data_IF_994337785663
#
_entry.id   IF_994337785663
#
_cell.length_a   1.000
_cell.length_b   1.000
_cell.length_c   1.000
_cell.angle_alpha   90.00
_cell.angle_beta   90.00
_cell.angle_gamma   90.00
#
_symmetry.space_group_name_H-M   'P 1'
#
loop_
_entity.id
_entity.type
_entity.pdbx_description
1 polymer ?
#
# COMPACT_ATOMS: atom_id res chain seq x y z
N UNK A 1 9.06 0.44 -45.87
CA UNK A 1 10.47 -0.38 -45.19
C UNK A 1 10.94 0.03 -43.99
N UNK A 2 10.71 -1.09 -42.90
CA UNK A 2 9.97 -2.33 -43.08
C UNK A 2 9.49 -2.44 -41.78
N UNK A 3 8.41 -3.73 -40.85
CA UNK A 3 8.06 -4.16 -40.12
C UNK A 3 8.86 -4.85 -39.46
N UNK A 4 9.31 -4.96 -37.75
CA UNK A 4 10.04 -5.93 -37.42
C UNK A 4 11.47 -5.02 -37.68
N UNK A 5 11.91 -4.80 -36.00
CA UNK A 5 11.75 -5.46 -34.85
C UNK A 5 11.02 -4.87 -33.76
N UNK A 6 9.73 -5.48 -32.85
CA UNK A 6 9.12 -5.13 -31.53
C UNK A 6 9.44 -6.63 -30.46
N UNK A 7 8.93 -6.12 -29.62
CA UNK A 7 8.82 -7.12 -28.52
C UNK A 7 9.77 -8.31 -28.09
N UNK A 8 10.33 -7.71 -26.98
CA UNK A 8 11.17 -8.71 -25.64
C UNK A 8 9.77 -8.18 -24.67
N UNK A 9 9.39 -9.05 -24.40
CA UNK A 9 8.58 -8.72 -22.63
C UNK A 9 8.72 -9.17 -21.95
N UNK A 10 8.86 -8.61 -20.90
CA UNK A 10 9.71 -8.74 -19.09
C UNK A 10 8.46 -10.30 -19.06
N UNK A 11 9.05 -11.04 -17.84
CA UNK A 11 8.51 -12.04 -18.14
C UNK A 11 7.17 -11.62 -16.91
N UNK A 12 6.41 -11.32 -16.43
CA UNK A 12 5.70 -11.07 -15.56
C UNK A 12 4.37 -9.95 -15.58
N UNK A 13 3.88 -9.96 -16.45
CA UNK A 13 2.79 -9.08 -17.25
C UNK A 13 1.32 -10.39 -17.18
N UNK A 14 0.47 -10.09 -16.41
CA UNK A 14 -1.01 -10.59 -16.87
C UNK A 14 -1.23 -10.61 -17.64
N UNK A 15 -1.88 -11.60 -18.25
CA UNK A 15 -2.19 -11.67 -19.86
C UNK A 15 -4.04 -10.98 -19.65
N UNK A 16 -4.21 -10.20 -20.39
CA UNK A 16 -5.38 -9.73 -21.24
C UNK A 16 -6.09 -10.96 -21.81
N UNK A 17 -7.74 -10.97 -21.44
CA UNK A 17 -7.94 -11.91 -21.24
C UNK A 17 -8.83 -12.17 -22.46
N UNK A 18 -8.54 -11.62 -23.78
CA UNK A 18 -9.53 -11.23 -24.81
C UNK A 18 -8.61 -11.69 -26.34
N UNK A 19 -8.72 -12.80 -26.48
CA UNK A 19 -8.18 -13.10 -27.99
C UNK A 19 -8.59 -14.64 -27.80
N UNK A 20 -9.56 -15.24 -28.55
CA UNK A 20 -9.78 -16.30 -29.59
C UNK A 20 -10.31 -16.09 -30.46
N UNK A 21 -10.58 -16.57 -31.74
CA UNK A 21 -10.36 -18.33 -32.02
C UNK A 21 -10.05 -18.53 -33.25
N UNK A 22 -9.39 -19.78 -34.03
CA UNK A 22 -9.31 -20.23 -34.87
C UNK A 22 -8.29 -20.07 -36.34
N UNK A 23 -7.60 -20.30 -36.91
CA UNK A 23 -7.47 -21.34 -37.31
C UNK A 23 -6.43 -22.25 -38.03
N UNK A 24 -6.49 -23.51 -38.31
CA UNK A 24 -5.39 -24.16 -38.77
C UNK A 24 -4.08 -24.60 -38.93
N UNK A 25 -3.42 -25.87 -39.52
CA UNK A 25 -1.98 -25.68 -39.80
C UNK A 25 -1.83 -27.44 -40.48
N UNK A 26 -1.03 -28.01 -40.78
CA UNK A 26 0.60 -27.63 -41.01
C UNK A 26 1.34 -27.66 -42.26
N UNK A 27 2.24 -28.85 -42.78
CA UNK A 27 3.22 -28.82 -42.44
C UNK A 27 4.60 -28.52 -42.90
N UNK A 28 6.03 -28.61 -43.26
CA UNK A 28 6.54 -29.86 -42.84
C UNK A 28 7.92 -29.49 -42.77
N UNK A 29 8.86 -30.11 -42.05
CA UNK A 29 10.20 -30.62 -42.34
C UNK A 29 11.38 -30.71 -40.78
N UNK A 30 11.51 -32.21 -40.76
CA UNK A 30 12.64 -32.74 -40.41
C UNK A 30 13.84 -32.49 -40.31
N UNK A 31 15.19 -32.61 -39.22
CA UNK A 31 15.44 -33.63 -38.67
C UNK A 31 16.19 -34.18 -37.54
N UNK A 32 16.02 -34.68 -36.42
CA UNK A 32 16.64 -35.24 -35.46
C UNK A 32 18.03 -34.98 -34.52
N UNK A 33 17.54 -35.19 -33.07
CA UNK A 33 18.46 -35.36 -31.95
C UNK A 33 19.13 -36.75 -32.04
N UNK A 34 20.00 -37.15 -31.41
CA UNK A 34 20.01 -37.62 -29.82
C UNK A 34 20.60 -37.07 -28.97
N UNK A 35 20.93 -36.74 -28.01
CA UNK A 35 20.18 -38.23 -26.33
C UNK A 35 20.78 -37.08 -25.21
N UNK A 36 20.43 -37.09 -23.85
CA UNK A 36 19.92 -38.16 -23.13
C UNK A 36 18.70 -38.32 -22.41
N UNK A 37 18.40 -39.40 -21.38
CA UNK A 37 16.94 -39.24 -20.69
C UNK A 37 17.50 -38.95 -19.25
N UNK A 38 17.27 -38.78 -18.13
CA UNK A 38 15.56 -39.28 -17.37
C UNK A 38 15.21 -38.27 -16.59
N UNK A 39 13.69 -37.78 -16.57
CA UNK A 39 13.19 -37.29 -15.84
C UNK A 39 13.51 -36.82 -13.91
N UNK A 40 12.03 -36.57 -13.63
CA UNK A 40 11.52 -35.89 -12.38
C UNK A 40 12.56 -35.97 -11.22
N UNK A 41 13.06 -34.93 -10.46
CA UNK A 41 12.48 -34.91 -9.18
C UNK A 41 12.19 -33.29 -8.47
N UNK A 42 11.52 -33.10 -7.91
CA UNK A 42 10.81 -31.59 -6.84
C UNK A 42 12.06 -30.98 -6.06
N UNK A 43 12.15 -30.29 -5.28
CA UNK A 43 12.13 -29.64 -4.37
C UNK A 43 13.60 -28.55 -4.09
N UNK A 44 13.03 -27.42 -3.43
CA UNK A 44 13.98 -26.58 -2.75
C UNK A 44 14.49 -26.76 -1.40
N UNK A 45 15.69 -27.14 -1.44
CA UNK A 45 16.64 -27.99 -0.47
C UNK A 45 16.77 -26.68 0.41
N UNK A 46 16.50 -26.01 1.71
CA UNK A 46 17.08 -25.19 1.92
C UNK A 46 18.45 -25.48 2.97
N UNK A 47 19.08 -24.81 2.15
CA UNK A 47 20.69 -24.92 2.65
C UNK A 47 20.80 -24.15 4.00
N UNK A 48 20.62 -24.93 4.69
CA UNK A 48 20.78 -24.38 6.37
C UNK A 48 22.01 -25.12 6.93
N UNK A 49 22.83 -24.13 6.52
CA UNK A 49 24.48 -24.07 7.58
C UNK A 49 25.47 -23.33 7.40
N UNK A 50 25.39 -21.72 7.69
CA UNK A 50 27.04 -21.73 8.20
C UNK A 50 26.81 -21.28 9.85
N UNK A 51 26.76 -22.12 9.92
CA UNK A 51 26.73 -22.29 11.65
C UNK A 51 28.16 -21.30 12.58
N UNK A 52 27.69 -19.96 12.60
CA UNK A 52 28.64 -19.23 13.27
C UNK A 52 29.21 -19.79 14.66
N UNK A 53 30.55 -20.03 14.86
CA UNK A 53 31.12 -21.02 16.24
C UNK A 53 30.51 -20.13 17.13
N UNK A 54 30.08 -21.05 18.42
CA UNK A 54 29.57 -20.51 19.56
C UNK A 54 30.92 -20.32 20.42
N UNK A 55 31.21 -19.23 20.51
CA UNK A 55 31.97 -18.84 21.71
C UNK A 55 31.23 -18.24 23.12
N UNK A 56 31.55 -19.34 23.94
CA UNK A 56 30.65 -19.08 25.03
C UNK A 56 31.24 -18.74 26.18
N UNK A 57 30.86 -17.48 26.83
CA UNK A 57 31.14 -16.95 28.22
C UNK A 57 30.11 -16.36 28.33
N UNK A 58 29.70 -16.11 30.11
CA UNK A 58 28.23 -15.35 30.02
C UNK A 58 26.81 -16.03 30.37
N UNK A 59 26.35 -16.40 30.99
CA UNK A 59 25.06 -16.09 32.09
C UNK A 59 24.34 -15.54 31.96
N UNK A 60 23.39 -16.44 32.65
CA UNK A 60 21.39 -16.37 32.54
C UNK A 60 20.75 -15.16 31.71
N UNK A 61 21.52 -13.96 31.59
CA UNK A 61 20.52 -12.98 31.54
C UNK A 61 20.32 -12.42 29.86
N UNK A 62 19.94 -13.34 28.81
CA UNK A 62 20.04 -12.98 27.63
C UNK A 62 18.54 -13.15 27.57
N UNK A 63 17.88 -11.91 26.70
CA UNK A 63 16.86 -11.54 26.51
C UNK A 63 15.95 -12.63 25.48
N UNK A 64 14.61 -13.14 25.23
CA UNK A 64 14.11 -13.78 24.80
C UNK A 64 13.57 -12.60 23.42
N UNK A 65 14.37 -13.10 22.29
CA UNK A 65 13.96 -12.38 21.08
C UNK A 65 12.77 -12.43 20.63
N UNK A 66 12.16 -13.92 21.02
CA UNK A 66 10.63 -13.61 20.00
C UNK A 66 9.57 -12.96 21.43
N UNK A 67 9.66 -12.98 22.89
CA UNK A 67 9.39 -12.45 23.47
C UNK A 67 9.45 -10.53 23.37
N UNK A 68 10.55 -9.97 23.06
CA UNK A 68 10.81 -8.84 22.87
C UNK A 68 10.88 -8.40 21.70
N UNK A 69 10.29 -9.03 20.51
CA UNK A 69 9.97 -8.41 19.36
C UNK A 69 8.42 -9.29 19.20
N UNK A 70 7.54 -9.69 20.29
CA UNK A 70 6.30 -9.58 19.72
C UNK A 70 5.19 -10.01 20.58
N UNK A 71 5.51 -9.57 21.93
CA UNK A 71 4.91 -9.78 23.54
C UNK A 71 4.28 -11.26 23.79
N UNK A 72 5.08 -12.18 23.48
CA UNK A 72 4.56 -13.23 23.44
C UNK A 72 5.98 -14.71 23.20
N UNK A 73 5.63 -15.30 24.26
CA UNK A 73 6.44 -16.68 23.42
C UNK A 73 5.79 -18.05 23.35
N UNK A 74 6.24 -18.79 22.63
CA UNK A 74 5.08 -20.05 22.46
C UNK A 74 6.32 -20.85 24.02
N UNK A 75 6.91 -20.96 24.39
CA UNK A 75 7.69 -21.22 25.19
C UNK A 75 6.50 -21.22 26.77
N UNK A 76 6.39 -19.83 26.93
CA UNK A 76 5.74 -19.00 27.74
C UNK A 76 7.19 -19.29 29.28
N UNK A 77 6.68 -19.60 30.55
CA UNK A 77 7.50 -19.93 31.75
C UNK A 77 8.48 -20.93 31.81
N UNK A 78 8.76 -21.69 30.40
CA UNK A 78 9.70 -22.48 30.06
C UNK A 78 10.93 -22.10 29.39
N UNK A 79 10.82 -20.73 28.85
CA UNK A 79 11.44 -20.18 28.10
C UNK A 79 12.89 -20.35 28.70
N UNK A 80 14.31 -20.76 28.38
CA UNK A 80 15.86 -20.31 28.65
C UNK A 80 15.85 -19.22 28.98
N UNK A 81 15.11 -17.66 28.38
CA UNK A 81 15.73 -16.66 28.21
C UNK A 81 14.78 -15.72 28.92
N UNK A 82 15.43 -14.90 29.54
CA UNK A 82 14.88 -13.62 30.05
C UNK A 82 13.61 -12.99 29.59
N UNK A 83 11.73 -12.78 29.85
CA UNK A 83 10.95 -12.06 29.43
C UNK A 83 10.76 -11.21 29.89
N UNK A 84 10.94 -9.73 29.55
CA UNK A 84 11.43 -8.84 30.01
C UNK A 84 10.63 -7.55 29.09
N UNK A 85 9.74 -6.77 30.16
CA UNK A 85 8.21 -6.14 29.27
C UNK A 85 8.63 -4.69 29.08
N UNK A 86 9.70 -4.35 29.53
CA UNK A 86 10.35 -3.32 29.26
C UNK A 86 11.32 -3.23 28.20
N UNK A 87 11.58 -4.11 28.33
CA UNK A 87 12.67 -4.32 27.12
C UNK A 87 11.97 -4.73 25.93
N UNK A 88 10.81 -5.26 25.91
CA UNK A 88 9.75 -5.71 24.63
C UNK A 88 9.06 -4.43 24.19
N UNK A 89 8.79 -3.58 25.47
CA UNK A 89 8.33 -1.54 25.22
C UNK A 89 9.74 -1.04 24.19
N UNK A 90 11.09 -1.03 25.02
CA UNK A 90 12.10 -0.56 24.21
C UNK A 90 12.24 -0.79 22.81
N UNK A 91 11.82 -2.21 22.76
CA UNK A 91 12.15 -3.05 21.66
C UNK A 91 10.87 -2.36 20.39
N UNK A 92 9.58 -2.49 20.37
CA UNK A 92 8.79 -1.69 19.66
C UNK A 92 8.53 -0.34 20.00
N UNK A 93 9.18 0.71 20.71
CA UNK A 93 10.14 2.04 20.73
C UNK A 93 11.00 2.47 19.52
N UNK A 94 11.70 1.19 18.60
CA UNK A 94 12.77 1.47 18.15
C UNK A 94 14.04 1.08 18.35
N UNK A 95 13.77 0.68 19.49
CA UNK A 95 15.64 0.42 19.96
C UNK A 95 16.12 -1.17 19.80
N UNK A 96 17.46 -1.30 19.29
CA UNK A 96 17.97 -2.12 18.35
C UNK A 96 18.15 -3.23 19.86
N UNK A 97 17.30 -4.56 19.43
CA UNK A 97 17.52 -5.73 20.12
C UNK A 97 19.04 -6.19 20.66
N UNK A 98 20.01 -6.05 19.48
CA UNK A 98 21.19 -6.26 19.78
C UNK A 98 22.29 -5.76 20.71
N UNK A 99 21.81 -4.21 20.88
CA UNK A 99 21.81 -3.10 21.99
C UNK A 99 21.03 -3.55 23.77
N UNK A 100 19.58 -3.67 23.57
CA UNK A 100 19.12 -4.19 24.65
C UNK A 100 19.39 -5.81 25.25
N UNK A 101 20.19 -6.50 24.58
CA UNK A 101 20.40 -7.56 25.03
C UNK A 101 21.80 -7.64 25.40
N UNK A 102 22.93 -7.31 24.74
CA UNK A 102 24.20 -6.85 25.12
C UNK A 102 24.97 -5.77 25.24
N UNK A 103 24.04 -4.85 25.36
CA UNK A 103 24.36 -3.49 25.90
C UNK A 103 25.59 -3.01 24.66
N UNK A 104 25.23 -3.30 23.51
CA UNK A 104 26.07 -2.83 22.41
C UNK A 104 25.90 -3.79 21.09
N UNK A 105 25.73 -3.02 19.88
CA UNK A 105 25.44 -3.20 18.39
C UNK A 105 26.97 -3.55 17.71
N UNK A 106 26.96 -4.66 16.95
CA UNK A 106 28.38 -4.39 16.20
C UNK A 106 28.37 -3.81 14.77
N UNK A 107 27.10 -3.25 15.10
CA UNK A 107 26.77 -2.53 13.78
C UNK A 107 27.06 -0.58 13.96
N UNK A 108 27.46 -0.39 15.42
CA UNK A 108 27.71 0.98 15.55
C UNK A 108 26.54 1.87 14.99
N UNK A 109 26.91 3.05 14.76
CA UNK A 109 26.29 4.62 14.03
C UNK A 109 25.51 3.84 12.93
N UNK A 110 26.09 2.58 11.77
CA UNK A 110 25.51 2.36 10.65
C UNK A 110 24.22 1.48 11.07
N UNK A 111 23.31 1.09 11.94
CA UNK A 111 22.37 0.31 13.09
C UNK A 111 20.84 1.29 12.44
N UNK A 112 19.96 0.23 11.31
CA UNK A 112 18.94 1.26 11.63
C UNK A 112 17.65 0.90 12.64
N UNK A 113 18.92 0.81 13.83
CA UNK A 113 17.69 0.50 15.27
C UNK A 113 18.35 1.69 16.32
N UNK A 114 17.29 2.48 16.89
CA UNK A 114 18.05 3.13 18.20
C UNK A 114 19.44 2.27 19.22
N UNK A 115 20.00 3.06 19.69
CA UNK A 115 21.01 2.62 20.42
C UNK A 115 21.06 3.48 21.84
N UNK A 116 19.75 3.87 22.79
CA UNK A 116 19.57 4.64 23.65
C UNK A 116 18.10 4.27 24.24
N UNK A 117 17.83 3.47 25.43
CA UNK A 117 16.65 3.58 26.00
C UNK A 117 15.93 4.95 26.09
N UNK A 118 14.73 4.82 26.14
CA UNK A 118 13.85 6.20 26.12
C UNK A 118 12.94 5.86 27.32
N UNK A 119 13.30 7.15 28.18
CA UNK A 119 12.66 7.06 29.29
C UNK A 119 11.04 7.88 29.36
N UNK A 120 10.42 7.53 30.11
CA UNK A 120 8.74 7.70 30.09
C UNK A 120 8.07 9.15 29.84
N UNK A 121 9.17 10.28 29.98
CA UNK A 121 8.68 11.44 29.71
C UNK A 121 9.45 12.55 28.40
N UNK A 122 10.28 11.44 27.63
CA UNK A 122 10.38 12.46 26.41
C UNK A 122 9.25 12.11 25.19
N UNK A 123 8.13 12.99 25.36
CA UNK A 123 7.57 13.18 24.45
C UNK A 123 7.78 14.29 23.14
N UNK A 124 9.49 14.68 22.94
CA UNK A 124 9.83 15.19 22.04
C UNK A 124 10.95 14.23 21.40
N UNK A 125 11.07 12.90 21.52
CA UNK A 125 12.06 12.43 20.46
C UNK A 125 10.95 11.92 19.17
N UNK A 126 9.86 11.88 19.52
CA UNK A 126 8.73 11.14 18.22
C UNK A 126 9.48 12.12 17.31
N UNK A 127 9.37 13.69 17.39
CA UNK A 127 9.07 14.65 16.43
C UNK A 127 11.02 14.07 15.55
N UNK A 128 11.66 13.58 16.32
CA UNK A 128 13.26 13.72 15.50
C UNK A 128 12.92 12.71 14.07
N UNK A 129 12.76 11.23 15.35
CA UNK A 129 12.44 10.86 14.20
C UNK A 129 11.66 10.53 12.86
N UNK A 130 10.05 10.68 13.31
CA UNK A 130 9.46 11.33 12.13
C UNK A 130 9.82 12.38 11.22
N UNK A 131 10.72 13.88 11.73
CA UNK A 131 11.12 14.28 10.73
C UNK A 131 12.30 14.04 9.87
N UNK A 132 12.56 13.11 9.93
CA UNK A 132 13.96 12.41 9.05
C UNK A 132 12.77 11.26 7.92
N UNK A 133 11.80 10.73 8.36
CA UNK A 133 11.45 10.10 7.47
C UNK A 133 10.12 10.59 6.48
N UNK A 134 9.62 11.96 7.62
CA UNK A 134 8.79 13.05 6.09
C UNK A 134 10.00 13.73 5.24
N UNK A 135 11.12 14.02 5.38
CA UNK A 135 11.79 14.66 4.62
C UNK A 135 11.95 14.10 3.27
N UNK A 136 11.64 12.57 3.36
CA UNK A 136 12.11 11.85 1.66
C UNK A 136 10.43 11.76 1.40
N UNK A 137 9.86 12.08 2.69
CA UNK A 137 8.01 11.07 1.92
C UNK A 137 7.46 12.01 0.94
N UNK A 138 7.26 11.65 -0.56
CA UNK A 138 6.52 12.48 -1.51
C UNK A 138 5.40 12.69 -1.43
N UNK A 139 4.60 12.91 0.03
CA UNK A 139 3.17 13.23 0.30
C UNK A 139 3.45 13.59 1.80
N UNK A 140 4.37 14.27 2.02
CA UNK A 140 4.49 15.02 3.24
C UNK A 140 4.37 16.37 2.67
N UNK A 141 3.95 17.49 3.12
CA UNK A 141 3.95 18.72 2.86
C UNK A 141 5.08 19.57 3.40
N UNK A 142 5.68 18.80 4.30
CA UNK A 142 6.76 19.56 4.63
C UNK A 142 8.47 18.56 4.14
N UNK A 143 7.67 17.95 3.29
CA UNK A 143 9.33 17.27 2.13
C UNK A 143 9.41 18.65 1.32
N UNK A 144 10.80 18.95 0.78
CA UNK A 144 11.24 19.22 -0.47
C UNK A 144 10.33 18.23 -1.72
N UNK A 145 10.41 17.08 -1.45
CA UNK A 145 9.94 16.30 -2.62
C UNK A 145 8.57 15.76 -2.77
N UNK A 146 7.59 17.26 -2.27
CA UNK A 146 6.19 17.16 -2.19
C UNK A 146 5.75 18.17 -3.77
N UNK A 147 5.21 17.44 -4.68
CA UNK A 147 5.07 18.39 -5.87
C UNK A 147 3.64 19.28 -5.55
N UNK A 148 3.73 19.71 -4.89
CA UNK A 148 3.07 21.17 -4.52
C UNK A 148 2.45 21.97 -5.31
N UNK A 149 2.56 21.56 -6.52
CA UNK A 149 1.62 21.99 -8.11
C UNK A 149 0.51 21.15 -8.17
N UNK A 150 0.60 20.35 -7.48
CA UNK A 150 -0.75 19.05 -8.01
C UNK A 150 -1.53 19.18 -6.23
N UNK A 151 -1.32 20.12 -5.14
CA UNK A 151 -2.25 20.33 -4.48
C UNK A 151 -3.07 21.21 -5.07
N UNK A 152 -4.58 20.68 -4.54
CA UNK A 152 -6.15 20.76 -4.73
C UNK A 152 -6.89 22.19 -3.73
N UNK A 153 -6.60 21.43 -3.05
CA UNK A 153 -7.56 21.98 -1.23
C UNK A 153 -6.40 21.14 -0.25
N UNK A 154 -6.61 22.37 1.13
CA UNK A 154 -6.35 21.71 1.78
C UNK A 154 -6.89 22.10 3.23
N UNK A 155 -7.69 21.15 4.14
CA UNK A 155 -8.14 21.07 5.22
C UNK A 155 -7.02 21.49 6.72
N UNK A 156 -7.86 20.92 7.74
CA UNK A 156 -7.46 20.78 9.15
C UNK A 156 -6.48 19.81 9.00
N UNK A 157 -6.71 18.37 8.94
CA UNK A 157 -5.89 16.98 8.93
C UNK A 157 -5.93 16.60 7.89
N UNK A 158 -6.48 16.79 6.30
CA UNK A 158 -6.44 16.49 5.21
C UNK A 158 -6.19 17.50 4.47
N UNK A 159 -5.28 17.33 3.17
CA UNK A 159 -4.82 17.80 2.01
C UNK A 159 -5.45 16.84 0.93
N UNK A 160 -6.19 17.45 -0.09
CA UNK A 160 -6.37 17.01 -1.34
C UNK A 160 -5.32 17.35 -2.65
N UNK A 161 -4.79 16.58 -3.50
CA UNK A 161 -4.10 16.74 -4.68
C UNK A 161 -4.28 15.95 -5.89
N UNK A 162 -4.21 16.34 -7.02
CA UNK A 162 -4.62 15.64 -8.04
C UNK A 162 -3.49 14.70 -8.38
N UNK A 163 -3.46 13.37 -8.36
CA UNK A 163 -3.02 12.08 -8.54
C UNK A 163 -2.12 12.27 -9.80
N UNK A 164 -0.36 12.20 -9.56
CA UNK A 164 0.52 12.26 -10.87
C UNK A 164 0.23 11.06 -11.15
N UNK A 165 -0.11 11.00 -12.74
CA UNK A 165 -0.26 10.29 -13.79
C UNK A 165 -1.65 9.39 -13.13
N UNK A 166 -2.77 10.13 -13.29
CA UNK A 166 -4.10 9.70 -12.95
C UNK A 166 -4.58 8.91 -14.05
N UNK A 167 -5.62 7.84 -13.58
CA UNK A 167 -6.40 7.65 -14.10
C UNK A 167 -7.49 8.14 -15.60
N UNK A 168 -8.11 9.27 -14.59
CA UNK A 168 -9.10 10.01 -15.26
C UNK A 168 -8.72 11.59 -14.68
N UNK A 169 -9.13 12.48 -15.68
CA UNK A 169 -8.35 14.06 -15.22
C UNK A 169 -8.58 14.63 -14.11
N UNK A 170 -9.67 14.25 -13.29
CA UNK A 170 -10.32 14.41 -12.09
C UNK A 170 -9.79 13.57 -10.74
N UNK A 171 -8.90 12.44 -11.00
CA UNK A 171 -8.13 11.87 -9.96
C UNK A 171 -7.86 12.42 -9.14
N UNK A 172 -8.64 12.05 -7.82
CA UNK A 172 -8.09 13.15 -6.56
C UNK A 172 -6.94 11.99 -5.42
N UNK A 173 -6.14 12.55 -4.92
CA UNK A 173 -5.98 11.66 -3.55
C UNK A 173 -5.95 12.82 -2.31
N UNK A 174 -6.73 12.25 -0.99
CA UNK A 174 -6.77 12.71 -0.27
C UNK A 174 -5.95 12.24 0.77
N UNK A 175 -5.24 12.86 1.53
CA UNK A 175 -3.54 12.68 2.14
C UNK A 175 -3.69 13.25 3.55
N UNK A 176 -3.63 12.84 4.79
CA UNK A 176 -3.30 13.33 5.95
C UNK A 176 -2.35 13.96 5.67
N UNK A 177 -2.50 15.26 6.72
CA UNK A 177 -1.00 16.32 6.54
C UNK A 177 -0.28 15.84 7.94
N UNK A 178 -0.57 14.76 8.93
CA UNK A 178 0.42 13.90 9.55
C UNK A 178 0.91 12.93 8.56
N UNK A 179 2.20 12.45 8.93
CA UNK A 179 2.59 11.75 8.30
C UNK A 179 2.28 9.88 9.01
N UNK A 180 1.32 9.79 8.56
CA UNK A 180 0.56 8.85 9.03
C UNK A 180 0.28 7.29 7.71
N UNK A 181 0.36 6.36 8.04
CA UNK A 181 0.68 5.19 7.20
C UNK A 181 -0.60 4.47 6.50
N UNK A 182 -1.57 5.15 7.16
CA UNK A 182 -3.30 4.87 6.50
C UNK A 182 -4.09 5.87 7.10
N UNK A 183 -5.42 5.76 6.44
CA UNK A 183 -6.41 7.13 7.18
C UNK A 183 -7.40 6.31 8.24
N UNK A 184 -7.29 5.05 8.61
CA UNK A 184 -8.31 4.32 9.01
C UNK A 184 -7.70 4.46 11.15
N UNK A 185 -6.20 4.81 11.28
CA UNK A 185 -5.41 5.00 12.50
C UNK A 185 -5.70 6.35 13.19
N UNK A 186 -6.19 7.00 12.25
CA UNK A 186 -5.75 8.80 12.70
C UNK A 186 -7.30 9.21 13.88
N UNK A 187 -7.62 9.56 14.95
CA UNK A 187 -8.32 10.44 15.45
C UNK A 187 -9.64 10.66 15.06
N UNK A 188 -10.90 9.93 15.74
CA UNK A 188 -12.44 10.12 15.13
C UNK A 188 -12.71 11.98 14.84
N UNK A 189 -12.02 12.77 15.24
CA UNK A 189 -12.17 14.11 14.32
C UNK A 189 -12.00 14.11 13.00
N UNK A 190 -10.77 13.52 12.82
CA UNK A 190 -10.21 13.65 11.56
C UNK A 190 -11.01 12.58 10.18
N UNK A 191 -12.16 11.44 11.06
CA UNK A 191 -12.83 11.36 10.21
C UNK A 191 -14.41 11.51 9.67
N UNK A 192 -14.53 12.98 10.83
CA UNK A 192 -15.68 13.93 10.49
C UNK A 192 -15.09 14.60 8.69
N UNK A 193 -14.15 15.31 8.89
CA UNK A 193 -13.63 16.29 7.74
C UNK A 193 -12.97 15.04 6.48
N UNK A 194 -13.34 14.02 7.00
CA UNK A 194 -12.84 12.87 5.58
C UNK A 194 -14.43 13.00 5.17
N UNK A 195 -15.08 12.56 5.65
CA UNK A 195 -16.57 12.36 5.40
C UNK A 195 -17.36 13.70 4.62
N UNK A 196 -16.89 14.62 5.25
CA UNK A 196 -16.80 15.39 4.38
C UNK A 196 -16.75 16.02 2.76
N UNK A 197 -15.54 15.87 2.91
CA UNK A 197 -14.57 15.56 1.89
C UNK A 197 -14.82 14.69 0.89
N UNK A 198 -15.27 12.90 1.41
CA UNK A 198 -16.11 12.37 0.26
C UNK A 198 -17.52 12.98 -0.17
N UNK A 199 -18.38 13.56 0.42
CA UNK A 199 -19.42 14.22 0.12
C UNK A 199 -19.85 14.75 -0.46
N UNK A 200 -18.72 16.63 -0.31
CA UNK A 200 -18.18 16.75 -1.30
C UNK A 200 -17.48 16.44 -2.78
N UNK A 201 -16.81 15.57 -2.64
CA UNK A 201 -16.34 15.17 -4.05
C UNK A 201 -17.94 14.23 -5.14
N UNK A 202 -18.44 13.59 -4.07
CA UNK A 202 -19.55 12.77 -4.45
C UNK A 202 -20.48 13.95 -5.28
N UNK A 203 -21.20 15.09 -4.65
CA UNK A 203 -21.53 16.08 -4.97
C UNK A 203 -20.85 16.78 -6.02
N UNK A 204 -19.55 17.30 -6.48
CA UNK A 204 -19.24 17.63 -7.44
C UNK A 204 -19.16 16.47 -8.69
N UNK A 205 -18.71 15.30 -8.12
CA UNK A 205 -18.69 14.63 -9.68
C UNK A 205 -19.98 14.18 -10.30
N UNK A 206 -21.08 14.45 -9.25
CA UNK A 206 -22.40 13.76 -9.49
C UNK A 206 -23.37 15.29 -10.40
N UNK A 207 -22.67 16.30 -10.11
CA UNK A 207 -22.96 17.52 -11.14
C UNK A 207 -22.54 17.40 -12.72
N UNK A 208 -21.22 16.36 -12.51
CA UNK A 208 -20.93 16.09 -13.68
C UNK A 208 -21.78 14.67 -14.24
N UNK A 209 -22.41 14.22 -14.42
CA UNK A 209 -22.91 12.80 -14.68
C UNK A 209 -21.96 11.77 -14.15
N UNK A 210 -21.00 12.07 -13.50
CA UNK A 210 -19.74 10.95 -12.42
C UNK A 210 -20.28 10.79 -11.45
N UNK A 211 -20.25 9.73 -11.00
CA UNK A 211 -20.01 8.87 -9.84
C UNK A 211 -18.32 8.52 -9.13
N UNK A 212 -18.38 8.95 -7.85
CA UNK A 212 -17.17 8.18 -6.99
C UNK A 212 -16.61 7.02 -6.67
N UNK A 213 -15.52 6.52 -6.94
CA UNK A 213 -14.84 5.24 -6.40
C UNK A 213 -13.98 5.84 -5.50
N UNK A 214 -14.06 5.18 -3.84
CA UNK A 214 -13.14 5.44 -3.27
C UNK A 214 -12.12 4.29 -2.52
N UNK A 215 -10.93 4.18 -2.45
CA UNK A 215 -10.35 3.00 -2.66
C UNK A 215 -8.82 3.74 -1.65
N UNK A 216 -8.85 2.54 -0.98
CA UNK A 216 -6.89 2.85 0.25
C UNK A 216 -6.51 1.54 0.10
N UNK A 217 -5.31 1.28 -0.05
CA UNK A 217 -4.43 0.15 -0.01
C UNK A 217 -3.49 0.50 1.96
N UNK A 218 -4.20 -0.08 2.77
CA UNK A 218 -3.87 -0.16 4.01
C UNK A 218 -2.72 -0.78 3.67
N UNK A 219 -1.42 -0.80 3.44
CA UNK A 219 -0.21 -1.25 3.83
C UNK A 219 0.58 -1.30 5.09
N UNK A 220 0.85 -2.74 5.79
CA UNK A 220 1.15 -2.22 6.92
C UNK A 220 3.14 -1.89 7.05
N UNK A 221 3.46 -1.56 6.64
CA UNK A 221 5.00 -1.28 6.00
C UNK A 221 4.61 0.44 5.09
N UNK A 222 3.78 0.79 5.24
CA UNK A 222 3.37 1.89 4.16
C UNK A 222 4.02 3.28 4.80
N UNK A 223 4.99 4.14 4.00
CA UNK A 223 4.76 5.45 4.67
C UNK A 223 3.68 5.92 5.00
N UNK A 224 3.23 6.69 4.22
CA UNK A 224 2.38 7.71 3.95
C UNK A 224 0.43 7.33 3.59
N UNK A 225 -0.60 7.71 3.89
CA UNK A 225 -1.79 7.28 3.47
C UNK A 225 -2.08 7.52 2.29
N UNK A 226 -3.03 7.16 1.27
CA UNK A 226 -3.48 7.76 0.29
C UNK A 226 -4.57 7.23 -0.08
N UNK A 227 -5.48 8.05 -0.44
CA UNK A 227 -7.14 7.67 0.02
C UNK A 227 -7.24 7.94 -1.75
N UNK A 228 -7.29 7.32 -2.17
CA UNK A 228 -7.67 7.50 -4.15
C UNK A 228 -9.41 7.48 -4.57
N UNK A 229 -9.70 8.85 -5.06
CA UNK A 229 -10.89 9.24 -5.18
C UNK A 229 -11.11 8.85 -6.55
N UNK A 230 -11.04 8.13 -7.80
CA UNK A 230 -11.49 8.11 -8.55
C UNK A 230 -13.16 8.09 -9.36
N UNK A 231 -13.40 9.34 -10.48
CA UNK A 231 -14.84 9.76 -10.79
C UNK A 231 -14.46 8.65 -11.96
N UNK A 232 -16.02 8.10 -12.27
CA UNK A 232 -16.42 7.41 -13.07
C UNK A 232 -17.58 7.45 -13.50
N UNK A 233 -17.92 7.62 -15.12
CA UNK A 233 -19.34 7.94 -15.71
C UNK A 233 -19.81 6.85 -14.92
N UNK A 234 -21.68 7.96 -14.57
CA UNK A 234 -22.77 7.14 -13.71
C UNK A 234 -22.78 5.75 -14.37
N UNK A 235 -23.22 5.95 -15.75
CA UNK A 235 -23.79 4.59 -16.46
C UNK A 235 -22.39 3.60 -16.46
N UNK A 236 -21.36 3.33 -15.54
CA UNK A 236 -20.51 2.11 -15.14
C UNK A 236 -20.99 1.94 -13.45
N UNK A 237 -21.81 2.56 -12.70
CA UNK A 237 -21.80 2.45 -11.02
C UNK A 237 -22.02 1.64 -10.97
N UNK A 238 -22.99 0.75 -11.71
CA UNK A 238 -23.59 -0.82 -11.09
C UNK A 238 -22.57 -1.54 -11.37
N UNK A 239 -21.74 -1.40 -12.11
CA UNK A 239 -20.50 -2.80 -12.45
C UNK A 239 -19.21 -2.75 -11.78
N UNK A 240 -19.34 -1.44 -10.90
CA UNK A 240 -18.34 -1.64 -10.24
C UNK A 240 -17.94 -2.38 -8.96
N UNK A 241 -19.11 -3.14 -8.15
CA UNK A 241 -19.19 -4.06 -7.00
C UNK A 241 -18.45 -5.56 -7.91
N UNK A 242 -19.55 -5.32 -9.25
CA UNK A 242 -19.04 -6.88 -9.84
C UNK A 242 -17.50 -7.05 -10.14
N UNK A 243 -17.13 -6.10 -10.83
CA UNK A 243 -15.64 -5.87 -11.62
C UNK A 243 -14.84 -6.07 -10.16
N UNK A 244 -14.78 -5.47 -9.57
CA UNK A 244 -14.37 -6.02 -8.01
C UNK A 244 -14.44 -6.84 -7.68
N UNK A 245 -15.35 -7.67 -7.57
CA UNK A 245 -15.56 -9.40 -6.90
C UNK A 245 -14.88 -10.33 -7.99
N UNK A 246 -15.43 -9.53 -9.31
CA UNK A 246 -14.59 -10.56 -10.20
C UNK A 246 -12.92 -10.66 -10.43
N UNK A 247 -12.26 -9.50 -9.94
CA UNK A 247 -11.01 -9.24 -10.29
C UNK A 247 -10.54 -9.94 -8.96
N UNK A 248 -10.85 -9.57 -7.82
CA UNK A 248 -10.85 -10.85 -6.60
C UNK A 248 -10.64 -12.28 -6.52
N UNK A 249 -11.20 -12.84 -7.61
CA UNK A 249 -11.72 -14.16 -7.73
C UNK A 249 -10.75 -14.57 -8.46
N UNK A 250 -10.56 -14.02 -9.29
CA UNK A 250 -9.12 -14.14 -10.42
C UNK A 250 -8.23 -14.43 -9.76
N UNK A 251 -7.65 -13.35 -8.80
CA UNK A 251 -6.22 -13.10 -7.77
C UNK A 251 -6.33 -14.11 -7.06
N UNK A 252 -7.35 -15.18 -6.36
CA UNK A 252 -7.07 -16.22 -5.81
C UNK A 252 -8.27 -15.27 -4.32
N UNK A 253 -8.24 -14.10 -4.01
CA UNK A 253 -8.68 -13.86 -2.71
C UNK A 253 -10.09 -13.20 -3.25
N UNK A 254 -11.02 -13.20 -1.67
CA UNK A 254 -12.45 -12.81 -1.75
C UNK A 254 -12.67 -11.00 -0.85
N UNK A 255 -13.46 -10.37 -2.23
CA UNK A 255 -13.94 -9.36 -1.13
C UNK A 255 -15.46 -9.13 -0.42
N UNK A 256 -15.01 -9.01 0.83
CA UNK A 256 -16.19 -9.21 2.24
C UNK A 256 -17.03 -7.59 2.39
N UNK A 257 -17.86 -8.09 2.71
CA UNK A 257 -19.38 -6.67 2.56
C UNK A 257 -18.84 -6.18 4.08
N UNK A 258 -18.77 -4.79 4.06
CA UNK A 258 -18.57 -4.05 5.50
C UNK A 258 -19.75 -3.39 5.56
N UNK A 259 -20.61 -3.89 6.56
CA UNK A 259 -21.51 -2.80 7.39
C UNK A 259 -21.42 -1.83 8.26
N UNK A 260 -21.94 -1.00 8.43
CA UNK A 260 -21.77 0.09 9.44
C UNK A 260 -20.42 0.66 8.51
N UNK A 261 -20.34 0.90 7.81
CA UNK A 261 -19.03 1.73 6.84
C UNK A 261 -17.87 2.02 7.03
N UNK A 262 -16.96 2.86 7.23
CA UNK A 262 -15.74 2.92 7.76
C UNK A 262 -15.19 2.64 9.37
N UNK A 263 -16.64 2.84 9.97
CA UNK A 263 -16.17 2.38 11.48
C UNK A 263 -15.90 1.03 11.62
N UNK A 264 -16.68 0.33 10.99
CA UNK A 264 -16.61 -1.10 11.04
C UNK A 264 -15.22 -1.55 10.63
N UNK A 265 -14.47 -1.02 9.64
CA UNK A 265 -13.07 -1.21 8.76
C UNK A 265 -12.29 -0.44 10.33
N UNK A 266 -12.64 0.67 10.76
CA UNK A 266 -11.27 0.26 12.02
C UNK A 266 -11.31 0.02 13.34
N UNK A 267 -12.84 -1.15 13.53
CA UNK A 267 -12.57 -2.16 14.32
C UNK A 267 -11.90 -2.86 14.09
N UNK A 268 -11.73 -3.36 12.95
CA UNK A 268 -11.44 -4.54 12.30
C UNK A 268 -9.73 -4.57 12.27
N UNK A 269 -9.54 -3.00 11.60
CA UNK A 269 -7.74 -3.13 11.33
C UNK A 269 -6.99 -2.74 12.74
N UNK A 270 -6.51 -4.54 13.00
CA UNK A 270 -5.99 -4.68 14.58
C UNK A 270 -4.14 -3.74 14.65
N UNK A 271 -4.25 -2.84 13.39
CA UNK A 271 -2.50 -2.64 13.23
C UNK A 271 -1.33 -3.50 12.29
N UNK A 272 -1.72 -4.76 12.51
CA UNK A 272 -0.98 -5.71 12.58
C UNK A 272 -0.93 -6.33 11.18
N UNK A 273 -2.19 -6.81 10.53
CA UNK A 273 -2.57 -6.57 9.53
C UNK A 273 -2.23 -5.77 8.44
N UNK A 274 -2.65 -5.98 6.92
CA UNK A 274 -2.34 -4.90 5.57
C UNK A 274 -4.10 -5.42 5.56
N UNK A 275 -4.65 -4.20 4.38
CA UNK A 275 -6.36 -4.36 4.16
C UNK A 275 -6.25 -3.10 3.36
N UNK A 276 -7.20 -3.99 2.13
CA UNK A 276 -7.71 -3.55 1.20
C UNK A 276 -9.05 -3.04 1.28
N UNK A 277 -9.63 -1.88 1.11
CA UNK A 277 -10.93 -1.55 0.84
C UNK A 277 -11.35 -0.37 -0.42
N UNK A 278 -12.48 -0.95 -1.03
CA UNK A 278 -13.14 0.23 -1.83
C UNK A 278 -14.59 0.61 -1.53
N UNK A 279 -14.96 1.27 -1.45
CA UNK A 279 -16.60 2.24 -0.98
C UNK A 279 -16.93 2.59 -2.77
N UNK A 280 -18.07 1.40 -3.15
CA UNK A 280 -18.79 1.78 -4.42
C UNK A 280 -19.73 2.69 -4.36
N UNK A 281 -20.10 3.10 -5.72
CA UNK A 281 -21.43 4.01 -5.74
C UNK A 281 -22.17 3.49 -5.00
N UNK A 282 -23.37 4.04 -4.18
CA UNK A 282 -24.34 3.81 -3.66
C UNK A 282 -23.65 3.80 -1.83
N UNK A 283 -22.38 3.99 -1.90
CA UNK A 283 -21.62 3.85 -0.31
C UNK A 283 -21.59 2.27 0.25
N UNK A 284 -21.74 1.27 -0.40
CA UNK A 284 -21.47 0.12 0.27
C UNK A 284 -19.89 0.12 -0.10
N UNK A 285 -19.20 -0.49 1.12
CA UNK A 285 -17.98 -1.03 1.12
C UNK A 285 -17.52 -2.04 1.23
N UNK A 286 -16.60 -3.07 0.03
CA UNK A 286 -16.00 -4.25 0.07
C UNK A 286 -14.73 -3.87 0.72
N UNK A 287 -13.78 -4.83 1.54
CA UNK A 287 -12.64 -5.23 1.78
C UNK A 287 -12.20 -6.65 1.85
N UNK A 288 -11.16 -6.45 1.65
CA UNK A 288 -10.40 -7.85 2.33
C UNK A 288 -8.97 -7.48 3.04
N UNK A 289 -9.02 -8.52 4.01
CA UNK A 289 -7.88 -8.46 5.23
C UNK A 289 -7.02 -9.41 4.58
N UNK A 290 -5.35 -8.90 4.42
CA UNK A 290 -4.03 -9.55 3.65
C UNK A 290 -3.40 -10.23 5.02
N UNK A 291 -3.22 -11.33 4.91
CA UNK A 291 -2.52 -11.96 5.49
C UNK A 291 -1.51 -11.78 5.44
N UNK A 292 -0.08 -12.40 6.30
CA UNK A 292 1.19 -11.69 6.66
C UNK A 292 1.97 -12.07 5.18
N UNK A 293 1.82 -13.46 4.79
CA UNK A 293 2.55 -14.10 3.44
C UNK A 293 1.96 -13.62 2.27
N UNK A 294 0.57 -13.65 2.10
CA UNK A 294 -0.18 -12.77 1.45
C UNK A 294 0.37 -11.97 0.23
N UNK A 295 0.50 -12.10 -1.21
CA UNK A 295 0.92 -11.48 -2.30
C UNK A 295 -0.38 -10.26 -2.51
N UNK A 296 -0.77 -9.32 -1.77
CA UNK A 296 -1.07 -8.24 -2.67
C UNK A 296 -0.77 -6.91 -3.45
N UNK A 297 -1.53 -7.07 -4.97
CA UNK A 297 -0.93 -6.57 -5.79
C UNK A 297 -1.13 -5.01 -5.28
N UNK A 298 0.00 -4.07 -4.98
CA UNK A 298 -0.07 -2.67 -4.77
C UNK A 298 -0.82 -1.86 -5.37
N UNK A 299 -1.02 -2.06 -6.49
CA UNK A 299 -2.23 -1.51 -7.69
C UNK A 299 -3.60 -1.91 -7.72
N UNK A 300 -4.07 -3.21 -6.92
CA UNK A 300 -5.21 -3.32 -7.35
C UNK A 300 -6.68 -2.54 -7.97
N UNK A 301 -6.63 -1.59 -6.96
CA UNK A 301 -8.22 -0.77 -6.70
C UNK A 301 -7.63 -0.25 -8.01
N UNK A 302 -6.94 -0.10 -8.47
CA UNK A 302 -6.18 1.50 -10.04
C UNK A 302 -6.36 0.48 -10.96
N UNK A 303 -5.65 -0.63 -11.16
CA UNK A 303 -6.20 -1.79 -12.21
C UNK A 303 -7.37 -1.57 -12.60
N UNK A 304 -8.27 -2.61 -11.49
CA UNK A 304 -9.41 -2.95 -11.53
C UNK A 304 -10.50 -1.43 -12.28
N UNK A 305 -9.90 -0.35 -11.83
CA UNK A 305 -10.63 0.55 -12.57
C UNK A 305 -10.19 1.26 -13.99
N UNK A 306 -8.52 0.92 -13.84
CA UNK A 306 -8.76 1.61 -15.36
C UNK A 306 -9.04 -0.37 -16.40
N UNK A 307 -9.41 -1.38 -16.16
CA UNK A 307 -10.44 -2.17 -16.57
C UNK A 307 -11.78 -1.68 -17.13
N UNK A 308 -12.54 -1.17 -15.72
CA UNK A 308 -13.64 -0.67 -15.49
C UNK A 308 -13.25 0.02 -16.79
N UNK A 309 -12.94 1.43 -17.28
CA UNK A 309 -12.87 2.00 -17.86
C UNK A 309 -12.08 2.30 -19.58
N UNK A 310 -11.79 0.65 -19.57
CA UNK A 310 -11.40 0.39 -20.81
C UNK A 310 -10.37 1.20 -21.08
N UNK A 311 -8.99 1.46 -20.14
CA UNK A 311 -8.12 2.22 -19.86
C UNK A 311 -6.45 1.29 -19.59
N UNK A 312 -6.78 0.19 -19.70
CA UNK A 312 -5.79 -0.57 -19.17
C UNK A 312 -4.24 -0.49 -19.27
N UNK A 313 -4.24 0.22 -20.47
CA UNK A 313 -2.41 1.00 -20.32
C UNK A 313 -2.18 2.04 -19.04
N UNK A 314 -3.28 2.70 -18.67
CA UNK A 314 -3.23 3.46 -17.95
C UNK A 314 -3.07 2.98 -16.27
N UNK A 315 -3.10 1.60 -16.22
CA UNK A 315 -3.27 0.69 -14.63
C UNK A 315 -1.52 1.32 -14.33
N UNK A 316 -0.19 1.19 -14.70
CA UNK A 316 0.79 1.77 -14.52
C UNK A 316 0.99 3.52 -14.80
N UNK A 317 0.88 4.50 -13.37
CA UNK A 317 0.50 5.69 -14.05
C UNK A 317 1.56 6.23 -14.25
N UNK A 318 2.89 5.31 -14.43
CA UNK A 318 4.09 6.02 -14.96
C UNK A 318 3.72 6.14 -16.31
N UNK A 319 2.97 5.23 -17.25
CA UNK A 319 2.81 5.43 -18.27
C UNK A 319 1.86 6.71 -18.53
N UNK A 320 1.14 7.31 -17.68
CA UNK A 320 0.50 8.22 -17.35
C UNK A 320 1.30 9.73 -17.15
N UNK A 321 2.36 9.63 -16.73
CA UNK A 321 2.84 11.06 -16.41
C UNK A 321 2.82 11.46 -17.94
N UNK A 322 2.38 13.22 -17.61
CA UNK A 322 2.21 14.17 -18.18
C UNK A 322 3.14 15.45 -17.79
N UNK A 323 3.45 16.08 -18.93
CA UNK A 323 4.28 17.64 -18.32
C UNK A 323 4.09 18.39 -17.15
N UNK A 324 4.55 18.94 -16.24
CA UNK A 324 4.36 20.08 -14.94
C UNK A 324 3.56 21.13 -15.64
N UNK A 325 3.40 21.47 -16.95
CA UNK A 325 2.70 22.77 -16.91
C UNK A 325 1.43 22.03 -17.46
N UNK A 326 1.01 20.87 -18.11
CA UNK A 326 -0.10 20.39 -18.28
C UNK A 326 -0.47 19.65 -16.86
N UNK A 327 0.19 19.15 -16.07
CA UNK A 327 -0.76 19.11 -14.53
C UNK A 327 -0.92 20.44 -13.95
N UNK A 328 -0.32 21.51 -14.21
CA UNK A 328 -0.70 22.73 -14.01
C UNK A 328 -1.98 22.84 -14.14
N UNK A 329 -2.10 23.05 -15.51
CA UNK A 329 -3.25 23.20 -16.04
C UNK A 329 -4.87 22.19 -15.65
N UNK A 330 -4.27 21.20 -15.42
CA UNK A 330 -5.33 20.40 -15.28
C UNK A 330 -5.46 20.85 -13.47
N UNK A 331 -4.86 20.98 -12.66
CA UNK A 331 -5.25 21.60 -11.21
C UNK A 331 -5.67 22.71 -11.27
N UNK A 332 -5.40 23.77 -12.42
CA UNK A 332 -6.49 24.99 -12.69
C UNK A 332 -7.92 24.94 -12.86
N UNK A 333 -8.08 23.84 -13.88
CA UNK A 333 -9.55 23.31 -14.49
C UNK A 333 -10.07 22.54 -12.99
N UNK A 334 -9.46 21.99 -12.48
CA UNK A 334 -10.13 21.31 -11.17
C UNK A 334 -10.53 21.96 -9.79
N UNK A 335 -9.81 22.90 -9.69
CA UNK A 335 -9.84 24.52 -8.53
C UNK A 335 -11.18 25.07 -9.37
N UNK A 336 -11.02 25.51 -10.40
CA UNK A 336 -12.09 26.17 -11.10
C UNK A 336 -13.50 25.42 -10.51
N UNK A 337 -13.50 24.18 -10.97
CA UNK A 337 -14.78 23.52 -11.13
C UNK A 337 -15.25 23.10 -9.74
N UNK A 338 -14.41 22.75 -8.92
CA UNK A 338 -14.17 22.14 -7.45
C UNK A 338 -15.05 22.99 -6.36
N UNK A 339 -14.23 24.41 -6.85
CA UNK A 339 -14.53 25.59 -5.44
C UNK A 339 -16.00 25.91 -5.01
N UNK A 340 -16.90 25.84 -5.50
CA UNK A 340 -18.58 25.77 -5.44
C UNK A 340 -18.46 24.21 -4.25
N UNK A 341 -17.47 23.00 -4.27
CA UNK A 341 -17.77 21.98 -3.29
C UNK A 341 -16.58 21.82 -2.37
N UNK A 342 -16.09 22.44 -2.66
CA UNK A 342 -14.71 22.52 -1.68
C UNK A 342 -14.84 22.77 -0.18
N UNK A 343 -14.92 21.96 0.74
CA UNK A 343 -15.42 21.94 2.32
C UNK A 343 -14.27 22.84 3.12
N UNK A 344 -12.79 23.48 2.33
CA UNK A 344 -12.11 24.00 3.70
C UNK A 344 -11.75 25.51 2.68
N UNK A 345 -12.73 26.49 1.39
CA UNK A 345 -12.94 26.93 1.26
C UNK A 345 -13.88 28.47 2.24
#
# INVERSE_FOLDING_TARGET
MSKTELSAKPPNTTLCPYTNVDKAAPPDGATKRPGDSTSESQYWRYDVSKKKQKHGDGGGDRLCFKFVSSGSCPRGNQCQFRHDEEASEQYSRGVCFDFLNKGKCEKGPDCNFKHSLQEEGDRSASRAASSNRSKECWFCLSSPNVESHLITSVGEYYYCALAKGPLTPDHVLIMPIEHTPNTLSLPLECEKELERLQSSFKAYFKKQGKEAVFFEWVFKRGSHANLQVVPIPSSRASAVRDIFNLAADKLGFKLTMVKEGRQALRTQFDRSCSLFYVEVPGGDILSHVIEENEKFPAQFGREVLAGLLNIADRADWRNCKVDKEEETKMVERFKNGFQEYDPNQ
#
